data_IF_282224565984
#
_entry.id   IF_282224565984
#
_cell.length_a   1.000
_cell.length_b   1.000
_cell.length_c   1.000
_cell.angle_alpha   90.00
_cell.angle_beta   90.00
_cell.angle_gamma   90.00
#
_symmetry.space_group_name_H-M   'P 1'
#
loop_
_entity.id
_entity.type
_entity.pdbx_description
1 polymer ?
#
# COMPACT_ATOMS: atom_id res chain seq x y z
N UNK A 1 4.88 -29.51 -1.03
CA UNK A 1 5.76 -29.09 -2.23
C UNK A 1 5.43 -27.45 -1.72
N UNK A 2 5.99 -27.16 -0.76
CA UNK A 2 6.59 -25.74 0.28
C UNK A 2 7.86 -24.94 -0.33
N UNK A 3 7.70 -24.60 -1.47
CA UNK A 3 8.68 -23.80 -1.96
C UNK A 3 8.58 -22.33 -1.34
N UNK A 4 8.68 -22.06 -0.38
CA UNK A 4 8.74 -20.71 0.52
C UNK A 4 8.71 -19.75 -0.97
N UNK A 5 7.69 -18.92 -0.72
CA UNK A 5 7.68 -17.25 -0.99
C UNK A 5 8.26 -16.77 0.47
N UNK A 6 9.49 -16.59 0.59
CA UNK A 6 10.33 -15.26 0.80
C UNK A 6 10.33 -14.58 0.77
N UNK A 7 10.26 -13.67 0.93
CA UNK A 7 9.83 -11.91 1.00
C UNK A 7 11.18 -11.64 -0.09
N UNK A 8 12.57 -12.35 0.59
CA UNK A 8 13.90 -12.30 0.02
C UNK A 8 13.89 -12.58 -1.89
N UNK A 9 12.91 -13.59 -2.32
CA UNK A 9 13.42 -13.80 -3.62
C UNK A 9 12.60 -12.76 -4.70
N UNK A 10 11.60 -11.82 -3.99
CA UNK A 10 11.36 -10.46 -4.96
C UNK A 10 11.84 -9.46 -5.28
N UNK A 11 12.25 -9.06 -6.11
CA UNK A 11 13.42 -7.76 -6.34
C UNK A 11 12.09 -6.82 -6.22
N UNK A 12 11.10 -7.10 -6.53
CA UNK A 12 9.77 -5.96 -6.59
C UNK A 12 8.70 -6.08 -5.59
N UNK A 13 8.29 -5.32 -5.14
CA UNK A 13 7.16 -5.73 -4.43
C UNK A 13 6.27 -4.28 -4.15
N UNK A 14 5.23 -3.96 -4.52
CA UNK A 14 4.16 -2.96 -4.62
C UNK A 14 2.98 -3.14 -3.42
N UNK A 15 2.59 -2.54 -3.03
CA UNK A 15 1.19 -2.44 -2.07
C UNK A 15 0.40 -1.28 -2.30
N UNK A 16 -0.76 -1.76 -2.24
CA UNK A 16 -1.53 -0.75 -3.10
C UNK A 16 -3.03 -1.00 -2.00
N UNK A 17 -3.57 0.20 -2.03
CA UNK A 17 -4.93 0.44 -1.59
C UNK A 17 -5.65 1.09 -2.70
N UNK A 18 -6.72 0.52 -2.83
CA UNK A 18 -8.08 1.21 -3.41
C UNK A 18 -9.37 1.44 -2.88
N UNK A 19 -9.62 2.94 -2.45
CA UNK A 19 -10.51 3.12 -1.56
C UNK A 19 -12.41 2.89 -2.66
N UNK A 20 -13.18 2.45 -1.80
CA UNK A 20 -14.67 2.93 -1.88
C UNK A 20 -15.40 3.91 -1.39
N UNK A 21 -15.84 4.51 -2.81
CA UNK A 21 -17.04 5.83 -2.18
C UNK A 21 -18.18 5.37 -1.25
N UNK A 22 -18.10 5.42 -0.33
CA UNK A 22 -19.52 5.58 0.23
C UNK A 22 -20.55 6.65 0.15
N UNK A 23 -19.97 7.78 -0.02
CA UNK A 23 -21.13 8.82 0.17
C UNK A 23 -20.10 10.07 -0.63
N UNK A 24 -20.37 10.76 -2.09
CA UNK A 24 -19.63 11.78 -2.03
C UNK A 24 -19.89 12.91 -1.81
N UNK A 25 -19.64 12.90 -0.91
CA UNK A 25 -19.30 14.55 0.30
C UNK A 25 -17.94 14.88 -0.80
N UNK A 26 -18.44 16.18 -1.62
CA UNK A 26 -16.95 16.76 -2.12
C UNK A 26 -16.55 17.21 -1.06
N UNK A 27 -15.18 16.50 -0.79
CA UNK A 27 -14.07 17.41 -0.01
C UNK A 27 -13.60 17.72 -0.99
N UNK A 28 -13.04 19.20 -0.67
CA UNK A 28 -12.38 20.16 -2.03
C UNK A 28 -10.62 19.51 -2.09
N UNK A 29 -10.39 18.64 -1.46
CA UNK A 29 -9.43 18.30 -1.46
C UNK A 29 -9.55 16.49 -1.80
N UNK A 30 -8.25 15.63 -2.64
CA UNK A 30 -8.31 13.72 -2.63
C UNK A 30 -7.87 13.81 -1.78
N UNK A 31 -8.38 12.56 -0.64
CA UNK A 31 -8.40 11.84 -0.19
C UNK A 31 -6.83 10.72 -0.34
N UNK A 32 -7.46 10.04 -1.31
CA UNK A 32 -6.46 8.61 -2.53
C UNK A 32 -6.60 9.26 -3.92
N UNK A 33 -5.92 7.69 -4.36
CA UNK A 33 -5.67 8.15 -5.89
C UNK A 33 -6.86 7.52 -6.47
N UNK A 34 -8.17 7.58 -5.94
CA UNK A 34 -9.35 7.31 -6.74
C UNK A 34 -10.14 8.52 -6.78
N UNK A 35 -10.41 9.44 -5.91
CA UNK A 35 -10.52 10.70 -5.70
C UNK A 35 -9.67 11.75 -6.81
N UNK A 36 -8.42 11.51 -6.86
CA UNK A 36 -7.48 12.24 -8.22
C UNK A 36 -7.82 11.65 -9.93
N UNK A 37 -8.29 10.89 -9.54
CA UNK A 37 -8.94 10.43 -10.47
C UNK A 37 -10.45 10.29 -10.81
N UNK A 38 -10.91 10.44 -9.88
CA UNK A 38 -12.27 10.93 -9.93
C UNK A 38 -12.66 12.09 -10.67
N UNK A 39 -11.83 13.38 -10.09
CA UNK A 39 -11.58 14.47 -10.43
C UNK A 39 -11.14 14.99 -11.68
N UNK A 40 -9.95 13.99 -12.01
CA UNK A 40 -9.72 13.93 -13.62
C UNK A 40 -9.18 12.49 -14.06
N UNK A 41 -10.20 11.99 -15.15
CA UNK A 41 -10.27 10.52 -15.25
C UNK A 41 -9.17 10.11 -16.42
N UNK A 42 -7.96 11.59 -16.36
CA UNK A 42 -6.76 11.62 -17.81
C UNK A 42 -5.60 11.75 -17.01
N UNK A 43 -5.64 11.08 -15.85
CA UNK A 43 -4.25 11.35 -14.87
C UNK A 43 -3.54 10.02 -14.76
N UNK A 44 -2.32 10.08 -15.13
CA UNK A 44 -1.47 9.04 -15.33
C UNK A 44 -1.14 8.72 -14.26
N UNK A 45 -0.29 7.80 -14.57
CA UNK A 45 0.80 7.52 -12.99
C UNK A 45 2.12 8.16 -13.21
N UNK A 46 2.04 8.16 -11.81
CA UNK A 46 3.06 8.82 -11.30
C UNK A 46 3.01 9.81 -9.58
N UNK A 47 3.56 11.00 -9.14
CA UNK A 47 3.52 11.19 -7.63
C UNK A 47 2.16 12.33 -7.68
N UNK A 48 1.27 12.54 -6.56
CA UNK A 48 0.29 13.07 -6.81
C UNK A 48 0.10 13.83 -5.13
N UNK A 49 -0.36 14.93 -4.49
CA UNK A 49 -0.52 15.24 -3.50
C UNK A 49 -1.93 14.91 -2.77
N UNK A 50 -2.33 14.02 -1.55
CA UNK A 50 -3.57 14.22 -1.19
C UNK A 50 -3.55 14.34 0.45
N UNK A 51 -4.96 14.01 1.14
CA UNK A 51 -4.63 14.86 2.22
C UNK A 51 -6.10 14.10 3.19
N UNK A 52 -5.46 12.94 3.63
CA UNK A 52 -5.90 11.73 4.33
C UNK A 52 -6.49 12.13 5.75
N UNK A 53 -4.88 12.91 6.24
CA UNK A 53 -4.89 13.33 8.16
C UNK A 53 -6.04 14.53 7.58
N UNK A 54 -6.32 15.59 6.36
CA UNK A 54 -6.87 17.24 6.83
C UNK A 54 -6.13 17.75 6.06
N UNK A 55 -6.70 19.34 5.64
CA UNK A 55 -6.41 20.08 4.72
C UNK A 55 -5.22 20.56 5.30
N UNK A 56 -4.35 20.50 6.33
CA UNK A 56 -3.05 21.45 6.76
C UNK A 56 -2.19 19.93 6.58
N UNK A 57 -2.39 18.62 6.50
CA UNK A 57 -1.61 17.70 6.04
C UNK A 57 -1.31 16.86 5.18
N UNK A 58 -0.76 17.51 3.70
CA UNK A 58 -0.49 17.22 2.67
C UNK A 58 0.03 16.26 2.40
N UNK A 59 -0.13 15.10 1.59
CA UNK A 59 1.26 13.94 1.67
C UNK A 59 1.27 13.53 0.64
N UNK A 60 2.77 13.04 0.14
CA UNK A 60 2.65 12.41 -1.66
C UNK A 60 2.99 11.16 -1.81
N UNK A 61 1.71 10.66 -2.66
CA UNK A 61 1.63 9.32 -2.57
C UNK A 61 2.08 9.02 -4.14
N UNK A 62 2.73 7.59 -4.72
CA UNK A 62 2.86 7.30 -5.79
C UNK A 62 1.07 6.85 -6.14
N UNK A 63 0.84 7.62 -7.36
CA UNK A 63 -0.35 6.80 -7.73
C UNK A 63 -0.47 5.94 -9.74
N UNK A 64 -0.60 4.95 -9.33
CA UNK A 64 -0.88 3.76 -10.09
C UNK A 64 -2.29 3.91 -10.52
N UNK A 65 -2.35 4.25 -12.02
CA UNK A 65 -3.53 4.99 -12.75
C UNK A 65 -3.73 3.76 -13.92
N UNK A 66 -2.69 2.89 -14.25
CA UNK A 66 -2.94 2.45 -15.50
C UNK A 66 -3.47 0.78 -14.96
N UNK A 67 -2.61 0.42 -14.13
CA UNK A 67 -3.00 -1.59 -13.36
C UNK A 67 -4.38 -1.49 -12.95
N UNK A 68 -4.58 -2.68 -13.20
CA UNK A 68 -6.12 -3.03 -13.50
C UNK A 68 -7.29 -2.33 -12.79
N UNK A 69 -7.42 -1.15 -13.90
CA UNK A 69 -8.14 -0.21 -13.87
C UNK A 69 -7.54 0.75 -13.23
N UNK A 70 -6.80 1.25 -12.74
CA UNK A 70 -5.54 2.18 -11.89
C UNK A 70 -6.43 2.78 -10.59
N UNK A 71 -6.45 3.82 -10.00
CA UNK A 71 -6.67 4.28 -8.82
C UNK A 71 -6.05 3.81 -7.69
N UNK A 72 -5.11 3.47 -8.08
CA UNK A 72 -4.08 3.00 -6.64
C UNK A 72 -3.37 3.65 -5.85
N UNK A 73 -3.64 3.80 -4.73
CA UNK A 73 -2.70 4.44 -3.31
C UNK A 73 -1.38 3.35 -3.18
N UNK A 74 0.01 3.77 -3.88
CA UNK A 74 1.08 3.06 -3.21
C UNK A 74 1.26 3.40 -2.02
N UNK A 75 1.52 2.15 -1.40
CA UNK A 75 2.44 2.70 0.10
C UNK A 75 3.67 1.87 0.44
N UNK A 76 3.54 1.02 -0.01
CA UNK A 76 5.01 0.35 -0.28
C UNK A 76 5.80 0.17 -1.92
N UNK A 77 6.94 0.67 -2.03
CA UNK A 77 7.60 0.42 -2.85
C UNK A 77 9.02 -0.34 -2.91
N UNK A 78 9.73 -1.52 -3.44
CA UNK A 78 10.05 -1.81 -3.95
C UNK A 78 10.80 -2.34 -4.91
N UNK A 79 11.98 -1.27 -5.28
CA UNK A 79 12.48 -1.80 -6.81
C UNK A 79 13.97 -2.30 -7.62
N UNK A 80 14.97 -1.59 -6.47
CA UNK A 80 16.34 -1.95 -6.47
C UNK A 80 17.39 -1.83 -5.45
N UNK A 81 16.36 -1.48 -4.41
CA UNK A 81 17.58 -1.47 -3.32
C UNK A 81 18.03 -0.49 -2.98
N UNK A 82 17.68 0.52 -3.31
CA UNK A 82 18.63 2.19 -3.51
C UNK A 82 18.07 3.03 -2.12
N UNK A 83 16.85 2.14 -1.17
CA UNK A 83 16.60 2.67 0.08
C UNK A 83 16.54 1.14 1.20
N UNK A 84 17.31 1.63 2.32
CA UNK A 84 17.63 0.78 3.66
C UNK A 84 16.20 0.78 4.29
N UNK A 85 15.56 -0.52 4.45
CA UNK A 85 13.84 -1.08 4.87
C UNK A 85 14.83 -1.65 6.60
N UNK A 86 15.78 -1.72 6.52
CA UNK A 86 16.87 -1.77 7.97
C UNK A 86 16.43 -0.60 8.71
N UNK A 87 15.60 0.12 9.12
CA UNK A 87 15.33 1.35 10.10
C UNK A 87 14.51 1.32 11.04
N UNK A 88 14.62 1.96 12.50
CA UNK A 88 14.00 1.80 13.61
C UNK A 88 12.42 2.17 13.87
N UNK A 89 11.77 1.76 14.25
CA UNK A 89 10.07 1.94 14.29
C UNK A 89 9.56 3.09 14.12
N UNK A 90 10.43 4.36 14.69
CA UNK A 90 9.76 5.58 14.92
C UNK A 90 9.75 5.81 12.94
N UNK A 91 10.40 5.37 12.16
CA UNK A 91 10.45 5.37 10.29
C UNK A 91 9.60 4.69 10.12
N UNK A 92 9.03 3.54 10.90
CA UNK A 92 7.91 3.05 10.23
C UNK A 92 6.73 3.59 10.52
N UNK A 93 6.68 4.25 11.66
CA UNK A 93 5.43 5.60 12.07
C UNK A 93 5.22 6.33 10.82
N UNK A 94 6.29 7.23 10.85
CA UNK A 94 6.20 8.56 9.96
C UNK A 94 6.52 8.00 8.43
N UNK A 95 6.92 7.39 7.92
CA UNK A 95 7.17 7.06 6.60
C UNK A 95 8.68 7.46 6.12
N UNK A 96 9.68 6.68 5.44
CA UNK A 96 10.77 7.16 4.23
C UNK A 96 11.03 6.76 3.36
N UNK A 97 12.10 7.11 2.56
CA UNK A 97 12.23 6.36 1.18
C UNK A 97 11.49 7.93 0.58
N UNK A 98 11.87 7.66 -1.16
CA UNK A 98 11.56 8.34 -2.06
C UNK A 98 10.21 8.21 -2.98
N UNK A 99 9.15 9.08 -2.90
CA UNK A 99 7.95 8.83 -3.75
C UNK A 99 8.10 7.98 -4.96
N UNK A 100 9.19 8.64 -5.56
CA UNK A 100 9.26 8.55 -7.21
C UNK A 100 9.89 7.37 -7.01
N UNK A 101 10.35 6.88 -6.10
CA UNK A 101 11.41 5.68 -6.72
C UNK A 101 10.25 3.94 -5.01
N UNK A 102 11.99 4.32 -4.19
CA UNK A 102 11.40 2.77 -2.90
C UNK A 102 10.98 3.72 -2.05
N UNK A 103 9.86 3.24 -1.16
CA UNK A 103 9.33 4.03 -0.30
C UNK A 103 8.49 3.57 0.79
N UNK A 104 8.34 3.72 1.85
CA UNK A 104 7.45 3.49 3.00
C UNK A 104 6.79 4.71 2.95
N UNK A 105 5.04 4.76 2.90
CA UNK A 105 4.42 5.71 3.51
C UNK A 105 4.17 6.10 4.65
N UNK A 106 4.42 5.12 6.09
CA UNK A 106 3.99 5.28 6.89
C UNK A 106 2.74 4.91 7.54
N UNK A 107 3.22 4.16 8.95
CA UNK A 107 1.85 3.38 9.47
C UNK A 107 0.54 4.29 9.52
N UNK A 108 1.20 5.51 10.58
CA UNK A 108 0.10 6.66 10.71
C UNK A 108 -0.79 7.25 9.63
N UNK A 109 0.19 7.43 8.20
CA UNK A 109 -0.86 7.56 6.96
C UNK A 109 -1.34 6.38 6.59
N UNK A 110 -1.09 5.36 6.54
CA UNK A 110 -1.78 3.93 6.09
C UNK A 110 -2.69 4.10 7.00
N UNK A 111 -3.43 3.96 8.56
CA UNK A 111 -4.03 4.30 9.41
C UNK A 111 -4.94 5.14 9.03
N UNK A 112 -4.61 6.47 8.49
CA UNK A 112 -5.86 7.72 8.02
C UNK A 112 -6.10 7.44 6.96
N UNK A 113 -5.77 6.49 6.03
CA UNK A 113 -5.90 5.89 4.46
C UNK A 113 -6.94 5.07 4.74
N UNK A 114 -6.97 3.97 5.92
CA UNK A 114 -7.78 2.73 5.90
C UNK A 114 -8.96 3.31 6.95
N UNK A 115 -9.06 4.36 7.63
CA UNK A 115 -9.76 4.59 8.31
C UNK A 115 -11.07 5.40 7.70
N UNK A 116 -10.47 6.23 6.67
CA UNK A 116 -11.46 6.92 6.03
C UNK A 116 -12.27 6.15 4.53
N UNK A 117 -12.09 5.02 4.02
CA UNK A 117 -13.05 4.94 3.30
C UNK A 117 -12.70 2.63 3.68
N UNK A 118 -13.14 2.01 3.06
CA UNK A 118 -12.94 0.60 2.74
C UNK A 118 -12.50 0.38 1.53
N UNK A 119 -10.91 0.16 2.19
CA UNK A 119 -9.96 -0.33 0.94
C UNK A 119 -9.97 -1.57 0.83
N UNK A 120 -9.52 -1.98 -0.86
CA UNK A 120 -9.00 -3.29 -0.91
C UNK A 120 -7.63 -3.28 -1.24
N UNK A 121 -7.14 -4.30 -0.73
CA UNK A 121 -5.41 -3.95 -0.93
C UNK A 121 -5.17 -5.25 -2.43
N UNK A 122 -4.23 -4.90 -2.92
CA UNK A 122 -3.68 -5.49 -3.59
C UNK A 122 -1.72 -5.34 -3.52
N UNK A 123 -0.98 -6.73 -3.76
CA UNK A 123 0.57 -6.87 -3.65
C UNK A 123 0.87 -7.23 -4.73
N UNK A 124 1.20 -6.58 -5.67
CA UNK A 124 2.00 -7.30 -6.95
C UNK A 124 4.09 -7.41 -6.57
N UNK A 125 4.15 -8.74 -6.85
CA UNK A 125 5.84 -9.14 -6.69
C UNK A 125 6.60 -9.82 -7.85
N UNK A 126 7.57 -9.24 -8.15
CA UNK A 126 8.40 -10.05 -9.56
C UNK A 126 9.97 -10.50 -9.16
N UNK A 127 9.85 -11.70 -9.34
CA UNK A 127 11.14 -12.82 -9.24
C UNK A 127 12.43 -11.83 -9.77
N UNK A 128 13.75 -12.94 -9.45
CA UNK A 128 14.83 -12.47 -10.31
C UNK A 128 14.76 -12.76 -11.35
N UNK A 129 14.02 -14.15 -11.93
CA UNK A 129 13.68 -14.10 -13.56
C UNK A 129 12.69 -12.87 -14.00
N UNK A 130 12.10 -12.06 -13.34
CA UNK A 130 10.99 -11.33 -14.29
C UNK A 130 9.81 -12.28 -13.93
N UNK A 131 9.55 -13.26 -13.22
CA UNK A 131 8.13 -13.48 -13.06
C UNK A 131 7.51 -12.49 -12.20
N UNK A 132 5.88 -12.22 -12.76
CA UNK A 132 5.20 -11.02 -12.08
C UNK A 132 3.86 -12.07 -11.42
N UNK A 133 3.82 -11.62 -9.86
CA UNK A 133 2.53 -12.35 -9.66
C UNK A 133 1.79 -11.34 -8.69
N UNK A 134 0.62 -11.45 -8.33
CA UNK A 134 -0.10 -10.52 -7.57
C UNK A 134 -0.90 -11.42 -6.59
N UNK A 135 -1.18 -10.98 -5.41
CA UNK A 135 -2.62 -11.11 -4.45
C UNK A 135 -3.19 -9.90 -4.06
N UNK A 136 -4.68 -10.10 -4.12
CA UNK A 136 -5.65 -9.49 -3.60
C UNK A 136 -6.87 -9.79 -2.35
N UNK A 137 -6.76 -8.75 -1.73
CA UNK A 137 -8.17 -8.89 -0.61
C UNK A 137 -9.05 -7.95 -0.99
N UNK A 138 -10.42 -8.13 -0.26
CA UNK A 138 -11.47 -7.79 -0.63
C UNK A 138 -11.86 -6.57 0.35
N UNK A 139 -10.74 -6.41 1.27
CA UNK A 139 -10.41 -5.51 2.10
C UNK A 139 -9.24 -5.28 3.35
N UNK A 140 -8.81 -4.72 3.74
CA UNK A 140 -7.26 -4.06 4.66
C UNK A 140 -7.63 -2.53 5.36
N UNK A 141 -7.11 -2.58 6.43
CA UNK A 141 -7.10 -2.10 7.33
C UNK A 141 -5.94 -1.61 8.68
N UNK A 142 -5.52 -1.38 8.64
CA UNK A 142 -5.02 -1.13 10.21
C UNK A 142 -6.04 -0.19 11.52
N UNK A 143 -5.53 -0.66 12.55
CA UNK A 143 -5.90 0.51 13.53
C UNK A 143 -4.54 1.68 14.19
N UNK A 144 -5.28 2.23 15.23
CA UNK A 144 -4.53 3.36 15.40
C UNK A 144 -3.02 2.36 16.51
N UNK A 145 -2.12 3.40 16.64
CA UNK A 145 -0.97 2.98 17.33
C UNK A 145 -1.21 2.66 18.84
N UNK A 146 -2.31 3.01 19.64
CA UNK A 146 -2.66 2.53 20.82
C UNK A 146 -2.66 1.04 21.08
N UNK A 147 -3.39 0.39 20.12
CA UNK A 147 -3.53 -0.53 19.63
C UNK A 147 -2.28 -1.73 19.06
N UNK A 148 -1.11 -0.69 18.73
CA UNK A 148 0.09 -1.46 17.57
C UNK A 148 -0.27 -1.09 16.52
N UNK A 149 -1.14 -0.32 15.99
CA UNK A 149 -1.41 -0.92 14.33
C UNK A 149 -1.74 -2.33 13.55
N UNK A 150 -2.97 -2.89 14.63
CA UNK A 150 -3.20 -4.38 14.23
C UNK A 150 -3.84 -4.83 12.52
N UNK A 151 -3.46 -4.80 12.12
CA UNK A 151 -3.94 -5.63 10.99
C UNK A 151 -5.06 -6.32 10.68
N UNK A 152 -6.10 -5.86 10.06
CA UNK A 152 -7.02 -6.46 9.77
C UNK A 152 -7.45 -6.53 7.86
N UNK A 153 -7.78 -8.05 7.62
CA UNK A 153 -7.24 -8.33 6.47
C UNK A 153 -8.63 -9.10 6.01
N UNK A 154 -9.54 -8.99 4.82
CA UNK A 154 -10.57 -9.35 4.30
C UNK A 154 -10.43 -10.68 3.41
N UNK A 155 -11.56 -11.16 2.84
CA UNK A 155 -10.94 -12.69 1.76
C UNK A 155 -10.16 -12.44 0.89
N UNK A 156 -9.41 -13.41 0.79
CA UNK A 156 -8.45 -13.25 -0.66
C UNK A 156 -9.78 -13.43 -2.15
N UNK A 157 -9.06 -12.23 -2.64
CA UNK A 157 -10.04 -12.21 -3.56
C UNK A 157 -9.58 -12.82 -5.09
N UNK A 158 -8.11 -13.00 -5.67
CA UNK A 158 -7.45 -13.63 -6.29
C UNK A 158 -6.02 -13.33 -6.51
N UNK A 159 -5.01 -13.91 -7.68
CA UNK A 159 -3.57 -13.53 -8.14
C UNK A 159 -3.14 -14.37 -7.74
N UNK A 160 -1.93 -15.00 -8.84
CA UNK A 160 -1.67 -15.95 -9.34
C UNK A 160 0.07 -15.65 -8.41
N UNK A 161 0.01 -15.54 -6.87
CA UNK A 161 0.67 -15.43 -6.30
C UNK A 161 -0.11 -16.36 -5.23
N UNK A 162 -1.46 -16.56 -4.96
CA UNK A 162 -1.83 -17.60 -4.16
C UNK A 162 -1.93 -16.66 -2.63
N UNK A 163 -3.02 -16.97 -1.72
CA UNK A 163 -3.06 -16.34 -0.32
C UNK A 163 -1.86 -16.77 0.71
N UNK A 164 -1.31 -18.27 0.26
CA UNK A 164 -0.40 -18.83 0.76
C UNK A 164 1.21 -17.87 0.53
N UNK A 165 1.30 -17.02 -0.40
CA UNK A 165 2.39 -16.13 -0.28
C UNK A 165 2.18 -14.75 -0.14
N UNK A 166 1.18 -14.73 0.47
CA UNK A 166 1.14 -13.26 0.87
C UNK A 166 -0.22 -13.15 2.07
N UNK A 167 -0.27 -14.25 2.67
CA UNK A 167 -1.25 -14.29 3.73
C UNK A 167 -0.93 -13.24 5.32
N UNK A 168 -2.04 -12.92 5.79
CA UNK A 168 -1.98 -12.15 6.97
C UNK A 168 -0.82 -12.17 7.81
N UNK A 169 -0.24 -13.85 8.18
CA UNK A 169 1.13 -13.33 8.97
C UNK A 169 2.32 -13.06 8.23
N UNK A 170 2.54 -12.87 7.01
CA UNK A 170 3.40 -12.41 6.09
C UNK A 170 3.26 -11.17 5.75
N UNK A 171 2.14 -10.92 5.80
CA UNK A 171 1.80 -9.51 5.80
C UNK A 171 2.25 -8.90 6.94
N UNK A 172 2.34 -8.82 7.97
CA UNK A 172 2.66 -8.60 9.40
C UNK A 172 4.09 -8.09 9.27
N UNK A 173 4.84 -9.47 8.84
CA UNK A 173 6.57 -9.23 8.91
C UNK A 173 6.73 -8.00 8.14
N UNK A 174 5.85 -7.74 6.78
CA UNK A 174 5.87 -6.32 6.14
C UNK A 174 6.24 -5.12 6.66
N UNK A 175 4.91 -5.03 7.99
CA UNK A 175 4.55 -3.99 8.44
C UNK A 175 5.44 -3.61 10.02
N UNK A 176 5.72 -4.87 10.51
CA UNK A 176 6.76 -4.77 11.53
C UNK A 176 8.12 -5.47 11.22
N UNK A 177 9.16 -4.67 10.68
CA UNK A 177 10.28 -6.04 10.43
C UNK A 177 11.25 -6.62 12.01
N UNK A 178 11.19 -5.08 12.56
CA UNK A 178 11.87 -4.85 13.92
C UNK A 178 11.47 -5.91 15.10
N UNK A 179 10.27 -6.52 15.27
CA UNK A 179 9.76 -7.59 15.88
C UNK A 179 10.70 -8.89 16.26
N UNK A 180 11.49 -8.82 14.83
CA UNK A 180 12.55 -10.08 14.70
C UNK A 180 13.28 -10.46 15.42
#
# INVERSE_FOLDING_TARGET
KQRLCSINKFCYIEVFLRGDQKNKISFYLPIDCDDIYGNDNTSSSGVYKIYPGGPTTPLHVYCDMDTDGGRWTVFQRRIDGTESFFRPWRHYKTGFGNVAGEYWLGLENIFLLTMRKENELRVDMEDWNGERRSAQYSSFSIESETVGYQLHLGSFTGGAAGEECVGHKKLWIIFKPDQK
#
